data_IF_964852158844
#
_entry.id   IF_964852158844
#
_cell.length_a   1.000
_cell.length_b   1.000
_cell.length_c   1.000
_cell.angle_alpha   90.00
_cell.angle_beta   90.00
_cell.angle_gamma   90.00
#
_symmetry.space_group_name_H-M   'P 1'
#
loop_
_entity.id
_entity.type
_entity.pdbx_description
1 polymer ?
#
# COMPACT_ATOMS: atom_id res chain seq x y z
N UNK A 1 -11.07 -3.51 -4.96
CA UNK A 1 -10.63 -2.52 -3.50
C UNK A 1 -11.63 -2.88 -2.55
N UNK A 2 -11.18 -2.76 -1.07
CA UNK A 2 -12.09 -2.60 -0.06
C UNK A 2 -11.79 -1.33 0.97
N UNK A 3 -12.50 -1.40 1.79
CA UNK A 3 -12.64 -0.57 2.91
C UNK A 3 -12.57 -0.84 3.98
N UNK A 4 -11.85 -0.62 5.17
CA UNK A 4 -11.51 -1.13 6.23
C UNK A 4 -12.04 -0.42 7.07
N UNK A 5 -12.92 -0.81 8.15
CA UNK A 5 -14.33 0.47 8.85
C UNK A 5 -13.62 0.20 10.56
N UNK A 6 -13.15 0.94 11.01
CA UNK A 6 -12.86 1.47 12.56
C UNK A 6 -11.94 0.74 12.75
N UNK A 7 -11.03 0.74 12.31
CA UNK A 7 -9.42 0.18 12.53
C UNK A 7 -8.02 0.83 13.25
N UNK A 8 -7.44 0.35 14.16
CA UNK A 8 -6.51 1.23 14.88
C UNK A 8 -5.31 1.26 13.26
N UNK A 9 -5.67 2.84 13.23
CA UNK A 9 -4.73 3.04 12.03
C UNK A 9 -3.71 2.99 12.10
N UNK A 10 -3.33 3.53 12.82
CA UNK A 10 -1.34 3.33 12.81
C UNK A 10 -0.99 1.91 12.70
N UNK A 11 -1.81 0.85 13.53
CA UNK A 11 -1.19 -0.53 13.79
C UNK A 11 -1.54 -0.98 12.25
N UNK A 12 -2.19 -0.43 10.97
CA UNK A 12 -2.93 -1.18 10.16
C UNK A 12 -2.30 -0.87 9.53
N UNK A 13 -1.77 0.72 8.95
CA UNK A 13 -0.97 1.03 7.91
C UNK A 13 0.56 0.42 8.02
N UNK A 14 1.07 0.75 9.01
CA UNK A 14 2.23 -0.49 9.98
C UNK A 14 2.57 -1.90 8.96
N UNK A 15 0.95 -1.88 9.59
CA UNK A 15 0.90 -4.22 9.15
C UNK A 15 1.26 -4.10 7.45
N UNK A 16 0.75 -3.20 6.93
CA UNK A 16 0.48 -2.75 5.35
C UNK A 16 2.26 -2.42 4.70
N UNK A 17 2.77 -1.68 5.97
CA UNK A 17 4.13 -1.64 5.17
C UNK A 17 5.04 -2.20 5.58
N UNK A 18 4.94 -3.13 6.45
CA UNK A 18 5.84 -4.22 6.81
C UNK A 18 5.12 -5.36 5.37
N UNK A 19 4.81 -5.12 4.29
CA UNK A 19 4.13 -5.81 3.18
C UNK A 19 4.88 -5.36 2.34
N UNK A 20 5.63 -4.18 2.25
CA UNK A 20 6.08 -3.30 0.89
C UNK A 20 6.96 -2.83 1.20
N UNK A 21 7.27 -1.89 2.31
CA UNK A 21 8.54 -1.07 2.72
C UNK A 21 10.02 -2.08 3.06
N UNK A 22 10.34 -2.20 1.93
CA UNK A 22 12.29 -2.55 2.16
C UNK A 22 12.37 -1.81 3.39
N UNK A 23 13.03 -0.79 2.53
CA UNK A 23 13.97 0.42 3.29
C UNK A 23 13.08 1.94 3.53
N UNK A 24 14.26 2.37 4.53
CA UNK A 24 13.57 3.52 5.33
C UNK A 24 12.34 3.30 5.61
N UNK A 25 11.88 2.05 6.31
CA UNK A 25 10.50 2.24 7.09
C UNK A 25 10.42 3.01 8.65
N UNK A 26 11.45 3.98 8.67
CA UNK A 26 11.66 5.31 10.03
C UNK A 26 10.55 6.63 8.93
N UNK A 27 10.56 6.66 7.74
CA UNK A 27 9.72 6.86 7.00
C UNK A 27 8.05 7.20 7.73
N UNK A 28 7.93 6.34 8.53
CA UNK A 28 6.48 5.94 9.08
C UNK A 28 6.30 6.47 10.54
N UNK A 29 7.41 6.96 11.08
CA UNK A 29 7.47 7.92 12.03
C UNK A 29 6.86 8.95 12.33
N UNK A 30 7.43 9.53 10.87
CA UNK A 30 7.39 11.13 10.53
C UNK A 30 5.37 11.06 9.79
N UNK A 31 5.47 9.50 9.45
CA UNK A 31 3.62 9.47 9.37
C UNK A 31 2.47 9.74 10.83
N UNK A 32 2.83 8.91 11.39
CA UNK A 32 2.87 8.55 13.02
C UNK A 32 2.35 10.05 13.09
N UNK A 33 3.54 11.09 13.21
CA UNK A 33 3.53 12.05 13.70
C UNK A 33 2.55 12.66 12.80
N UNK A 34 2.03 12.80 11.88
CA UNK A 34 1.20 13.66 10.95
C UNK A 34 -0.19 12.83 10.92
N UNK A 35 -0.40 11.63 11.55
CA UNK A 35 -1.41 11.19 11.65
C UNK A 35 -2.30 11.33 13.43
N UNK A 36 -1.14 11.49 13.92
CA UNK A 36 -1.35 12.15 15.88
C UNK A 36 -1.66 13.45 15.12
N UNK A 37 -1.11 14.55 14.99
CA UNK A 37 -1.50 15.31 14.73
C UNK A 37 -3.30 15.53 13.79
N UNK A 38 -3.47 15.28 12.97
CA UNK A 38 -4.75 14.88 12.62
C UNK A 38 -5.31 14.70 13.15
N UNK A 39 -5.21 13.66 13.87
CA UNK A 39 -6.76 12.90 14.63
C UNK A 39 -6.82 13.94 16.04
N UNK A 40 -5.98 14.79 15.83
CA UNK A 40 -6.09 15.93 17.51
C UNK A 40 -6.94 17.45 16.95
N UNK A 41 -7.13 17.42 15.33
CA UNK A 41 -7.38 18.39 14.78
C UNK A 41 -8.81 18.57 14.72
N UNK A 42 -9.70 20.00 14.98
CA UNK A 42 -11.38 19.86 15.26
C UNK A 42 -11.66 19.94 14.06
N UNK A 43 -11.13 20.21 12.71
CA UNK A 43 -11.13 20.79 11.72
C UNK A 43 -11.72 19.00 10.83
N UNK A 44 -12.76 18.62 10.49
CA UNK A 44 -12.71 17.64 10.11
C UNK A 44 -12.23 17.08 8.39
N UNK A 45 -11.77 18.33 7.80
CA UNK A 45 -10.62 17.88 6.82
C UNK A 45 -9.55 17.71 6.52
N UNK A 46 -8.93 18.12 7.82
CA UNK A 46 -7.63 18.02 8.51
C UNK A 46 -7.86 15.95 8.72
N UNK A 47 -8.60 15.65 9.28
CA UNK A 47 -8.94 14.50 9.20
C UNK A 47 -8.85 13.55 8.38
N UNK A 48 -8.83 13.90 6.96
CA UNK A 48 -9.12 12.99 5.48
C UNK A 48 -7.68 13.08 4.91
N UNK A 49 -6.85 11.99 4.94
CA UNK A 49 -5.23 12.13 4.93
C UNK A 49 -5.26 11.00 3.85
N UNK A 50 -3.97 11.04 2.74
CA UNK A 50 -3.74 9.85 1.66
C UNK A 50 -2.22 9.51 2.29
N UNK A 51 -2.33 8.47 1.99
CA UNK A 51 -1.04 7.90 2.57
C UNK A 51 -0.64 6.56 1.71
N UNK A 52 0.63 6.56 1.36
CA UNK A 52 1.23 5.30 0.69
C UNK A 52 2.44 4.77 1.31
N UNK A 53 2.60 3.35 0.48
CA UNK A 53 3.83 2.64 0.78
C UNK A 53 4.93 2.14 -0.22
N UNK A 54 5.79 2.21 -0.38
CA UNK A 54 6.29 1.99 -1.55
C UNK A 54 8.09 1.10 -1.33
N UNK A 55 8.67 0.36 -2.14
CA UNK A 55 9.46 -0.24 -1.35
C UNK A 55 10.79 0.48 -0.83
N UNK A 56 10.92 1.64 -0.71
CA UNK A 56 11.60 2.65 -0.38
C UNK A 56 11.51 3.73 0.75
N UNK A 57 10.28 3.52 1.57
CA UNK A 57 9.34 4.98 2.46
C UNK A 57 8.14 4.67 2.40
N UNK A 58 7.89 5.30 2.86
CA UNK A 58 6.26 6.06 2.88
C UNK A 58 6.19 7.52 3.25
N UNK A 59 4.67 7.65 2.91
CA UNK A 59 4.10 9.05 2.93
C UNK A 59 2.91 9.05 3.26
N UNK A 60 2.71 10.53 4.00
CA UNK A 60 1.25 10.75 4.85
C UNK A 60 0.86 12.25 4.27
N UNK A 61 -0.31 12.55 3.53
CA UNK A 61 -0.64 13.54 3.02
C UNK A 61 -1.88 14.03 3.79
N UNK A 62 -2.48 15.62 3.75
CA UNK A 62 -3.79 15.77 3.40
C UNK A 62 -3.99 15.74 2.18
N UNK A 63 -5.15 15.26 2.08
CA UNK A 63 -5.89 14.57 1.01
C UNK A 63 -6.02 15.77 -0.50
N UNK A 64 -6.65 16.91 0.77
CA UNK A 64 -6.67 18.17 -0.36
C UNK A 64 -5.81 18.60 -0.93
N UNK A 65 -4.37 18.72 -0.01
CA UNK A 65 -3.29 19.01 -0.44
C UNK A 65 -2.66 18.55 -2.19
N UNK A 66 -3.44 17.29 -1.87
CA UNK A 66 -2.75 16.15 -3.26
C UNK A 66 -3.29 16.95 -4.19
N UNK A 67 -4.40 17.37 -4.35
CA UNK A 67 -5.59 17.54 -5.09
C UNK A 67 -5.00 19.70 -5.67
N UNK A 68 -4.06 19.82 -4.94
CA UNK A 68 -3.69 21.36 -5.73
C UNK A 68 -2.21 21.55 -5.98
N UNK A 69 -2.09 21.72 -7.36
CA UNK A 69 -0.96 21.92 -7.82
C UNK A 69 0.11 23.19 -7.48
N UNK A 70 1.22 22.52 -7.58
CA UNK A 70 2.24 23.55 -6.91
C UNK A 70 2.91 23.28 -5.58
N UNK A 71 2.01 22.38 -4.79
CA UNK A 71 2.08 21.84 -3.80
C UNK A 71 3.39 20.84 -3.93
N UNK A 72 4.05 20.61 -2.36
CA UNK A 72 5.14 19.38 -2.35
C UNK A 72 4.24 17.89 -2.72
N UNK A 73 2.84 18.36 -2.02
CA UNK A 73 2.08 16.83 -1.83
C UNK A 73 1.59 16.55 -2.63
N UNK A 74 0.80 17.30 -3.52
CA UNK A 74 0.71 16.82 -5.37
C UNK A 74 1.18 16.58 -6.26
N UNK A 75 3.03 17.19 -5.94
CA UNK A 75 3.65 16.94 -7.09
C UNK A 75 4.74 15.41 -6.55
N UNK A 76 4.52 15.51 -5.13
CA UNK A 76 4.87 13.53 -4.39
C UNK A 76 4.33 12.87 -5.12
N UNK A 77 2.87 13.10 -4.70
CA UNK A 77 2.09 11.98 -5.43
C UNK A 77 1.93 11.57 -6.64
N UNK A 78 1.84 12.68 -7.42
CA UNK A 78 2.35 12.19 -9.14
C UNK A 78 4.12 11.94 -9.32
N UNK A 79 4.93 12.07 -8.83
CA UNK A 79 6.21 12.03 -9.09
C UNK A 79 5.98 9.77 -8.69
N UNK A 80 5.64 9.44 -7.99
CA UNK A 80 5.61 7.94 -8.13
C UNK A 80 4.90 7.13 -8.75
N UNK A 81 3.91 7.70 -9.75
CA UNK A 81 3.41 7.44 -10.40
C UNK A 81 3.56 7.89 -11.59
N UNK A 82 4.04 8.74 -11.97
CA UNK A 82 4.44 8.76 -13.56
C UNK A 82 6.24 8.45 -13.81
N UNK A 83 7.25 8.62 -12.71
CA UNK A 83 8.46 8.41 -12.45
C UNK A 83 9.42 7.14 -11.99
N UNK A 84 8.63 6.15 -11.38
CA UNK A 84 9.09 4.99 -10.94
C UNK A 84 7.87 4.17 -11.21
N UNK A 85 8.76 2.84 -11.43
CA UNK A 85 8.44 1.51 -11.27
C UNK A 85 8.02 0.70 -10.08
N UNK A 86 7.80 1.54 -9.12
CA UNK A 86 7.91 0.78 -7.60
C UNK A 86 6.20 0.67 -7.53
N UNK A 87 6.13 -0.60 -6.76
CA UNK A 87 5.15 -0.98 -6.54
C UNK A 87 4.27 -0.37 -5.25
N UNK A 88 3.00 0.43 -5.49
CA UNK A 88 2.82 1.80 -4.51
C UNK A 88 1.75 0.71 -3.94
N UNK A 89 1.70 1.06 -2.55
CA UNK A 89 0.38 0.26 -2.07
C UNK A 89 -0.49 1.72 -1.45
N UNK A 90 -1.56 1.96 -1.70
CA UNK A 90 -1.89 3.51 -1.55
C UNK A 90 -3.17 3.32 -0.67
N UNK A 91 -3.77 4.33 -0.19
CA UNK A 91 -5.15 4.29 0.91
C UNK A 91 -5.47 5.78 1.42
N UNK A 92 -6.85 6.01 1.04
CA UNK A 92 -7.42 6.77 1.58
C UNK A 92 -7.87 6.84 3.27
N UNK A 93 -7.28 8.05 4.10
CA UNK A 93 -7.49 7.17 5.83
C UNK A 93 -8.61 8.27 6.17
N UNK A 94 -9.53 7.77 6.99
CA UNK A 94 -10.51 8.83 7.54
C UNK A 94 -10.27 8.88 9.00
N UNK A 95 -9.78 10.10 9.85
CA UNK A 95 -9.56 9.34 11.32
C UNK A 95 -11.35 9.79 11.79
N UNK A 96 -11.29 8.93 12.95
CA UNK A 96 -12.64 9.51 13.30
C UNK A 96 -12.81 9.05 14.72
N UNK A 97 -11.80 9.52 15.39
CA UNK A 97 -10.72 9.73 16.58
C UNK A 97 -10.09 9.37 17.32
N UNK A 98 -10.08 9.74 18.92
CA UNK A 98 -8.89 8.26 19.71
C UNK A 98 -9.83 7.54 20.79
N UNK A 99 -9.88 6.59 20.75
CA UNK A 99 -10.28 5.50 21.66
C UNK A 99 -9.27 4.68 22.38
N UNK A 100 -9.06 4.53 23.91
CA UNK A 100 -8.09 4.12 24.81
C UNK A 100 -6.62 4.17 24.07
N UNK A 101 -6.88 5.36 23.35
CA UNK A 101 -5.36 5.77 23.63
C UNK A 101 -4.56 5.54 21.73
N UNK A 102 -5.65 4.73 21.30
CA UNK A 102 -5.81 4.63 19.19
C UNK A 102 -6.22 5.54 18.43
N UNK A 103 -5.60 5.83 17.46
CA UNK A 103 -6.44 6.34 16.27
C UNK A 103 -7.45 5.56 15.82
N UNK A 104 -8.22 5.98 15.77
CA UNK A 104 -9.42 5.38 15.45
C UNK A 104 -9.85 5.54 13.75
N UNK A 105 -9.99 5.11 12.69
CA UNK A 105 -10.68 5.58 11.57
C UNK A 105 -11.03 4.42 9.95
N UNK A 106 -11.07 5.11 9.21
CA UNK A 106 -11.29 4.02 8.36
C UNK A 106 -10.44 4.31 7.24
N UNK A 107 -9.72 3.24 6.63
CA UNK A 107 -9.12 2.92 5.48
C UNK A 107 -9.81 2.62 4.12
N UNK A 108 -9.22 2.90 3.69
CA UNK A 108 -9.89 2.54 1.53
C UNK A 108 -8.75 2.62 0.72
N UNK A 109 -8.52 1.13 0.19
CA UNK A 109 -7.78 0.98 -0.34
C UNK A 109 -7.78 1.72 -1.86
N UNK A 110 -6.83 1.87 -2.32
CA UNK A 110 -6.60 2.82 -3.74
C UNK A 110 -6.11 2.07 -4.75
N UNK A 111 -6.31 2.08 -6.42
CA UNK A 111 -5.75 1.87 -7.48
C UNK A 111 -4.89 2.67 -7.73
N UNK A 112 -3.67 2.75 -6.88
CA UNK A 112 -2.54 4.30 -7.20
C UNK A 112 -2.15 4.69 -8.42
N UNK A 113 -1.95 3.56 -9.54
CA UNK A 113 -1.95 3.78 -11.41
C UNK A 113 -3.56 4.47 -11.60
N UNK A 114 -4.28 4.30 -11.12
CA UNK A 114 -5.62 4.92 -11.47
C UNK A 114 -5.91 6.41 -10.41
N UNK A 115 -5.63 6.68 -9.21
CA UNK A 115 -5.81 7.37 -8.52
C UNK A 115 -4.92 8.61 -8.93
N UNK A 116 -3.40 8.52 -9.43
CA UNK A 116 -2.46 9.42 -9.26
C UNK A 116 -3.04 10.15 -10.70
N UNK A 117 -3.39 9.44 -11.73
CA UNK A 117 -4.25 10.01 -12.89
C UNK A 117 -5.15 10.63 -12.51
N UNK A 118 -6.03 10.32 -12.07
CA UNK A 118 -7.07 11.50 -11.43
C UNK A 118 -6.77 12.48 -10.88
N UNK A 119 -6.11 12.67 -9.93
CA UNK A 119 -4.90 13.60 -9.40
C UNK A 119 -4.44 14.11 -9.64
N UNK A 120 -4.24 14.55 -11.09
CA UNK A 120 -3.19 15.40 -12.33
C UNK A 120 -4.62 15.94 -12.52
N UNK A 121 -5.67 14.96 -12.99
CA UNK A 121 -6.76 15.62 -14.32
C UNK A 121 -7.94 16.65 -13.02
N UNK A 122 -7.76 16.01 -12.19
CA UNK A 122 -9.06 16.82 -11.10
C UNK A 122 -8.27 18.22 -10.61
N UNK A 123 -6.98 18.14 -9.94
CA UNK A 123 -6.52 18.95 -9.08
C UNK A 123 -6.17 20.59 -9.66
N UNK A 124 -6.65 21.34 -8.85
CA UNK A 124 -6.99 23.08 -9.09
C UNK A 124 -5.76 23.21 -8.66
N UNK A 125 -5.04 24.39 -9.70
CA UNK A 125 -4.04 25.35 -9.46
C UNK A 125 -4.36 26.04 -7.71
N UNK A 126 -3.20 26.22 -7.03
CA UNK A 126 -3.05 26.98 -5.99
C UNK A 126 -3.05 28.12 -5.74
N UNK A 127 -3.67 28.95 -5.44
CA UNK A 127 -3.67 30.93 -5.90
C UNK A 127 -3.24 31.09 -5.03
N UNK A 128 -2.99 31.10 -3.49
CA UNK A 128 -2.06 31.93 -2.64
C UNK A 128 -2.00 30.81 -1.64
N UNK A 129 -1.02 31.55 -0.33
CA UNK A 129 -0.54 30.62 0.74
C UNK A 129 -0.63 31.64 1.63
N UNK A 130 -1.62 30.55 2.76
CA UNK A 130 -1.54 31.47 4.07
C UNK A 130 -0.16 30.89 4.48
N UNK A 131 0.41 32.10 5.04
CA UNK A 131 1.13 31.60 6.47
C UNK A 131 0.80 31.90 7.64
N UNK A 132 0.52 30.79 8.33
CA UNK A 132 0.16 31.08 9.80
C UNK A 132 1.65 30.93 11.37
N UNK A 133 1.40 32.20 11.58
CA UNK A 133 2.16 32.80 13.00
C UNK A 133 1.67 32.44 13.95
N UNK A 134 3.22 32.17 14.92
CA UNK A 134 1.95 31.89 16.71
C UNK A 134 1.27 33.51 17.00
N UNK A 135 1.08 34.82 16.38
CA UNK A 135 0.19 35.64 16.58
C UNK A 135 -0.63 36.55 15.14
N UNK A 136 -0.52 35.63 14.44
CA UNK A 136 -1.65 36.04 13.60
C UNK A 136 -1.04 35.18 12.05
N UNK A 137 -1.53 35.47 10.85
CA UNK A 137 -1.21 34.90 9.33
C UNK A 137 -1.15 36.18 8.35
N UNK A 138 -0.51 35.83 7.53
CA UNK A 138 -0.37 36.85 6.06
C UNK A 138 -0.46 36.09 5.04
N UNK A 139 -1.18 36.50 3.98
CA UNK A 139 -1.41 35.88 2.91
C UNK A 139 -0.50 36.04 2.15
N UNK A 140 0.05 35.12 0.67
CA UNK A 140 1.13 35.84 -0.46
C UNK A 140 0.42 34.96 -1.81
N UNK A 141 0.49 35.24 -3.06
CA UNK A 141 0.48 35.07 -4.07
C UNK A 141 1.27 33.69 -4.07
N UNK A 142 0.74 32.45 -4.83
CA UNK A 142 1.42 31.35 -5.10
C UNK A 142 2.69 31.57 -6.13
N UNK A 143 3.80 31.03 -6.16
CA UNK A 143 4.82 30.88 -7.01
C UNK A 143 5.47 32.32 -6.24
N UNK A 144 5.29 32.92 -5.17
CA UNK A 144 6.11 33.86 -4.31
C UNK A 144 6.99 33.04 -3.62
N UNK A 145 8.00 33.12 -3.51
CA UNK A 145 9.22 32.63 -2.29
C UNK A 145 8.76 32.63 -0.83
N UNK A 146 8.91 31.31 -0.30
CA UNK A 146 8.35 31.37 0.64
C UNK A 146 9.11 31.04 1.61
N UNK A 147 9.30 31.12 3.19
CA UNK A 147 10.26 31.21 3.83
C UNK A 147 9.72 31.23 5.25
N UNK A 148 10.66 30.67 5.91
CA UNK A 148 9.42 30.48 7.37
C UNK A 148 10.49 31.18 8.49
N UNK A 149 11.08 32.24 7.89
CA UNK A 149 11.62 33.51 9.47
C UNK A 149 10.27 33.67 10.37
N UNK A 150 10.82 33.92 11.50
CA UNK A 150 10.09 34.71 12.32
C UNK A 150 9.67 36.01 11.54
N UNK A 151 8.69 36.77 12.06
CA UNK A 151 8.31 37.94 11.84
C UNK A 151 8.00 38.83 12.95
N UNK A 152 8.71 40.13 12.52
CA UNK A 152 8.82 40.76 14.08
C UNK A 152 7.17 41.11 14.85
N UNK A 153 6.25 41.33 13.97
CA UNK A 153 5.16 41.23 14.84
C UNK A 153 4.03 40.03 14.85
N UNK A 154 4.20 39.16 13.83
CA UNK A 154 3.04 37.28 14.02
C UNK A 154 4.21 36.63 14.54
N UNK A 155 5.23 36.98 15.29
CA UNK A 155 6.21 35.96 15.62
C UNK A 155 6.78 34.58 15.19
N UNK A 156 6.77 33.45 16.14
CA UNK A 156 7.21 32.55 14.94
C UNK A 156 6.70 31.81 14.10
N UNK A 157 7.19 31.74 13.02
CA UNK A 157 6.54 31.03 11.80
C UNK A 157 6.27 29.48 12.24
N UNK A 158 4.85 29.04 11.97
CA UNK A 158 4.61 27.74 12.37
C UNK A 158 4.12 26.67 11.14
N UNK A 159 3.73 27.00 10.19
CA UNK A 159 3.08 26.66 9.32
C UNK A 159 2.52 27.49 7.99
N UNK A 160 2.41 26.56 7.01
CA UNK A 160 1.87 27.37 5.42
C UNK A 160 1.18 26.75 5.25
N UNK A 161 -0.53 26.79 4.26
CA UNK A 161 -1.48 26.59 3.83
C UNK A 161 -1.83 26.52 2.48
N UNK A 162 -1.72 25.36 1.50
CA UNK A 162 -2.28 26.33 -0.27
C UNK A 162 -3.61 26.56 0.18
N UNK A 163 -4.02 27.99 -0.29
CA UNK A 163 -5.52 27.96 -0.90
C UNK A 163 -5.52 27.54 -2.61
N UNK A 164 -6.66 27.32 -2.53
CA UNK A 164 -7.32 26.96 -4.22
C UNK A 164 -7.43 28.32 -4.93
N UNK A 165 -7.51 28.15 -6.21
CA UNK A 165 -8.30 29.34 -6.72
C UNK A 165 -9.75 29.53 -7.07
N UNK A 166 -10.43 28.09 -6.28
CA UNK A 166 -11.38 28.23 -6.74
C UNK A 166 -11.96 27.48 -5.38
N UNK A 167 -12.48 27.67 -4.03
CA UNK A 167 -12.63 26.68 -2.90
C UNK A 167 -13.63 25.85 -3.06
N UNK A 168 -14.59 26.57 -3.84
CA UNK A 168 -16.22 25.64 -3.79
C UNK A 168 -15.67 24.58 -4.60
N UNK A 169 -14.84 24.79 -6.16
CA UNK A 169 -14.43 23.32 -6.48
C UNK A 169 -13.63 22.01 -5.66
N UNK A 170 -12.75 22.86 -4.63
CA UNK A 170 -11.90 22.14 -3.99
C UNK A 170 -13.09 21.22 -3.07
N UNK A 171 -14.36 21.82 -2.28
CA UNK A 171 -14.73 21.58 -1.37
C UNK A 171 -15.64 20.45 -2.82
N UNK A 172 -16.33 21.32 -3.21
CA UNK A 172 -17.47 19.56 -3.88
C UNK A 172 -16.10 18.36 -4.67
N UNK A 173 -15.10 18.51 -4.96
CA UNK A 173 -14.11 17.51 -5.56
C UNK A 173 -13.94 16.65 -3.84
N UNK A 174 -13.69 17.17 -2.82
CA UNK A 174 -13.45 16.49 -1.75
C UNK A 174 -14.82 15.35 -0.70
N UNK A 175 -16.24 16.35 -1.00
CA UNK A 175 -17.19 15.42 -1.31
C UNK A 175 -17.47 14.66 -2.19
N UNK A 176 -16.84 14.68 -3.24
CA UNK A 176 -17.22 13.16 -4.76
C UNK A 176 -15.87 11.85 -4.36
N UNK A 177 -14.78 12.90 -3.71
CA UNK A 177 -13.76 11.52 -3.08
C UNK A 177 -14.37 10.65 -2.12
N UNK A 178 -15.18 11.34 -0.88
CA UNK A 178 -15.43 10.83 0.06
C UNK A 178 -16.69 9.85 -0.37
N UNK A 179 -17.48 10.14 -1.44
CA UNK A 179 -18.38 9.35 -1.76
C UNK A 179 -17.75 8.24 -2.37
N UNK A 180 -17.26 8.34 -3.37
CA UNK A 180 -16.48 6.98 -3.80
C UNK A 180 -16.02 6.56 -3.08
N UNK A 181 -15.24 6.88 -1.65
CA UNK A 181 -15.02 5.84 -1.04
C UNK A 181 -15.62 5.05 -0.21
N UNK A 182 -16.84 5.97 0.25
CA UNK A 182 -18.29 5.00 0.56
C UNK A 182 -18.72 4.15 -0.32
N UNK A 183 -18.34 3.63 -1.32
CA UNK A 183 -19.37 2.76 -2.49
C UNK A 183 -18.15 2.00 -2.53
N UNK A 184 -16.63 1.73 -1.44
CA UNK A 184 -16.07 0.34 -1.83
C UNK A 184 -16.92 -0.94 -0.55
N UNK A 185 -16.79 -1.96 -0.79
CA UNK A 185 -16.99 -2.98 -0.37
C UNK A 185 -16.17 -3.03 1.22
N UNK A 186 -16.92 -3.54 2.15
CA UNK A 186 -16.36 -3.54 3.48
C UNK A 186 -15.47 -5.26 2.63
N UNK A 187 -13.94 -5.40 3.62
CA UNK A 187 -13.20 -5.69 3.54
C UNK A 187 -12.66 -6.34 4.77
N UNK A 188 -12.10 -7.90 4.87
CA UNK A 188 -11.40 -8.27 5.84
C UNK A 188 -10.06 -7.81 6.13
N UNK A 189 -9.44 -6.90 7.11
CA UNK A 189 -8.36 -6.89 7.37
C UNK A 189 -7.49 -7.57 6.94
N UNK A 190 -7.48 -8.53 7.58
CA UNK A 190 -6.56 -9.42 8.10
C UNK A 190 -6.43 -10.03 7.16
N UNK A 191 -7.44 -11.09 6.52
CA UNK A 191 -7.58 -11.76 4.84
C UNK A 191 -6.48 -10.67 3.78
N UNK A 192 -6.67 -9.59 4.06
CA UNK A 192 -6.00 -7.84 2.96
C UNK A 192 -4.67 -8.22 3.61
N UNK A 193 -4.20 -8.19 4.75
CA UNK A 193 -2.60 -8.23 4.87
C UNK A 193 -1.89 -9.58 4.34
N UNK A 194 -2.66 -10.55 4.67
CA UNK A 194 -2.72 -12.24 3.91
C UNK A 194 -2.05 -12.14 2.51
N UNK A 195 -3.46 -11.13 1.52
CA UNK A 195 -3.20 -11.57 0.26
C UNK A 195 -2.17 -10.41 -0.08
N UNK A 196 -1.30 -9.14 0.53
CA UNK A 196 -0.58 -8.85 -0.21
C UNK A 196 1.01 -9.28 0.26
N UNK A 197 0.95 -9.98 1.64
CA UNK A 197 2.12 -10.93 1.84
C UNK A 197 2.22 -12.06 0.45
N UNK A 198 0.90 -12.71 0.19
CA UNK A 198 1.11 -13.47 -0.71
C UNK A 198 1.57 -13.14 -2.19
N UNK A 199 0.84 -11.56 -2.29
CA UNK A 199 0.68 -11.35 -3.67
C UNK A 199 2.52 -11.05 -4.00
N UNK A 200 3.42 -10.47 -2.87
CA UNK A 200 4.73 -10.39 -2.92
C UNK A 200 5.73 -11.34 -3.24
N UNK A 201 5.12 -12.46 -2.25
CA UNK A 201 6.07 -13.55 -2.76
C UNK A 201 5.46 -14.18 -4.66
N UNK A 202 4.62 -13.78 -4.71
CA UNK A 202 4.14 -14.53 -6.24
C UNK A 202 4.39 -13.46 -7.33
N UNK A 203 4.77 -11.83 -6.97
CA UNK A 203 5.74 -11.03 -8.08
C UNK A 203 6.98 -11.35 -8.04
N UNK A 204 7.34 -11.67 -7.20
CA UNK A 204 8.67 -11.85 -7.09
C UNK A 204 8.95 -13.43 -8.30
N UNK A 205 7.79 -14.43 -7.51
CA UNK A 205 8.22 -15.57 -8.82
C UNK A 205 8.19 -14.92 -10.06
N UNK A 206 7.13 -14.09 -10.26
CA UNK A 206 6.80 -13.72 -11.80
C UNK A 206 8.16 -12.98 -12.78
N UNK A 207 8.53 -11.74 -11.64
CA UNK A 207 9.58 -11.26 -11.80
C UNK A 207 11.25 -12.39 -12.75
N UNK A 208 11.49 -13.31 -11.57
CA UNK A 208 12.48 -14.29 -11.56
C UNK A 208 12.20 -15.14 -12.90
N UNK A 209 10.64 -15.85 -13.06
CA UNK A 209 10.72 -16.48 -14.31
C UNK A 209 10.37 -15.47 -15.63
N UNK A 210 9.93 -14.32 -15.90
CA UNK A 210 10.14 -13.57 -16.61
C UNK A 210 11.48 -12.85 -16.90
N UNK A 211 12.14 -12.63 -16.02
CA UNK A 211 13.94 -12.37 -16.22
C UNK A 211 14.60 -13.48 -17.03
N UNK A 212 14.53 -14.96 -16.61
CA UNK A 212 14.99 -16.17 -16.69
C UNK A 212 14.83 -16.09 -18.32
N UNK A 213 13.12 -16.12 -18.73
CA UNK A 213 13.10 -15.93 -20.27
C UNK A 213 13.67 -14.86 -21.33
N UNK A 214 13.93 -13.92 -20.35
CA UNK A 214 14.49 -13.00 -21.39
C UNK A 214 16.04 -13.35 -21.72
N UNK A 215 16.69 -14.38 -20.92
CA UNK A 215 17.70 -14.39 -21.52
C UNK A 215 18.47 -15.47 -22.50
N UNK A 216 19.12 -14.98 -23.41
CA UNK A 216 19.26 -15.74 -25.05
C UNK A 216 20.58 -16.93 -24.69
N UNK A 217 20.94 -16.35 -23.22
CA UNK A 217 22.38 -17.27 -23.13
C UNK A 217 23.08 -17.46 -21.94
N UNK A 218 23.80 -18.40 -21.37
CA UNK A 218 24.14 -18.41 -19.98
C UNK A 218 24.61 -16.62 -19.68
N UNK A 219 24.81 -16.56 -18.51
CA UNK A 219 25.13 -15.34 -18.09
C UNK A 219 25.97 -15.63 -17.10
N UNK A 220 26.39 -16.42 -16.33
CA UNK A 220 27.23 -16.99 -15.03
C UNK A 220 28.34 -16.70 -16.21
N UNK A 221 29.43 -16.64 -14.76
CA UNK A 221 30.99 -16.36 -15.55
C UNK A 221 31.68 -17.41 -16.10
N UNK A 222 31.13 -18.56 -15.70
CA UNK A 222 31.71 -20.30 -16.86
C UNK A 222 30.92 -19.82 -17.71
N UNK A 223 29.85 -19.34 -17.69
CA UNK A 223 28.52 -19.61 -18.94
C UNK A 223 27.97 -20.93 -18.99
N UNK A 224 27.56 -21.63 -17.88
CA UNK A 224 27.03 -22.80 -17.76
C UNK A 224 25.58 -22.50 -17.04
N UNK A 225 25.30 -21.17 -16.25
CA UNK A 225 24.06 -21.20 -16.06
C UNK A 225 23.57 -20.09 -16.23
N UNK A 226 22.21 -19.64 -16.28
CA UNK A 226 21.37 -18.73 -16.39
C UNK A 226 20.90 -18.13 -14.71
N UNK A 227 21.30 -16.77 -14.16
CA UNK A 227 21.28 -16.26 -13.23
C UNK A 227 20.29 -15.27 -13.47
N UNK A 228 19.44 -14.79 -12.51
CA UNK A 228 18.90 -13.85 -11.83
C UNK A 228 18.78 -13.50 -10.41
N UNK A 229 19.56 -12.15 -10.38
CA UNK A 229 18.95 -11.81 -8.79
C UNK A 229 18.19 -11.99 -7.97
N UNK A 230 17.56 -12.40 -6.50
CA UNK A 230 16.44 -11.84 -5.94
C UNK A 230 16.66 -10.91 -5.56
N UNK A 231 15.37 -9.87 -5.72
CA UNK A 231 14.95 -8.61 -5.81
C UNK A 231 15.95 -8.33 -4.19
N UNK A 232 16.51 -7.47 -3.91
CA UNK A 232 16.42 -6.93 -2.88
C UNK A 232 15.42 -6.47 -1.84
N UNK A 233 14.39 -5.53 -2.55
CA UNK A 233 13.29 -5.31 -1.60
C UNK A 233 12.82 -6.66 -1.33
N UNK A 234 12.19 -7.96 -2.27
CA UNK A 234 11.72 -9.00 -1.11
C UNK A 234 12.69 -9.69 -0.32
N UNK A 235 14.13 -9.64 -0.48
CA UNK A 235 15.19 -10.38 0.48
C UNK A 235 15.22 -9.66 1.82
N UNK A 236 14.71 -8.18 1.55
CA UNK A 236 15.15 -7.29 3.02
C UNK A 236 13.29 -7.85 3.73
N UNK A 237 12.50 -7.58 3.09
CA UNK A 237 11.18 -8.24 3.34
C UNK A 237 11.27 -9.98 3.95
N UNK A 238 11.39 -10.40 3.42
CA UNK A 238 11.25 -12.19 3.10
C UNK A 238 11.53 -12.94 4.51
N UNK A 239 11.37 -13.30 4.75
CA UNK A 239 10.92 -14.54 6.06
C UNK A 239 12.04 -15.37 4.93
N UNK A 240 12.46 -16.55 5.90
CA UNK A 240 13.07 -18.35 5.54
C UNK A 240 12.08 -18.90 5.07
N UNK A 241 10.92 -18.94 5.19
CA UNK A 241 9.25 -19.52 5.23
C UNK A 241 9.26 -18.88 3.64
N UNK A 242 9.26 -17.52 3.19
CA UNK A 242 8.51 -16.64 2.36
C UNK A 242 9.81 -17.50 1.04
N UNK A 243 10.89 -17.75 1.00
CA UNK A 243 11.77 -18.12 0.27
C UNK A 243 11.88 -19.07 -0.07
N UNK A 244 11.48 -20.09 0.83
CA UNK A 244 10.98 -21.65 0.48
C UNK A 244 9.75 -21.82 -0.45
N UNK A 245 8.66 -21.25 -0.03
CA UNK A 245 7.64 -20.69 -1.11
C UNK A 245 7.78 -20.17 -2.36
N UNK A 246 9.01 -19.08 -2.55
CA UNK A 246 9.17 -18.84 -3.36
C UNK A 246 9.96 -19.77 -4.23
N UNK A 247 11.08 -20.22 -3.86
CA UNK A 247 11.54 -21.46 -4.49
C UNK A 247 10.26 -22.39 -4.91
N UNK A 248 9.61 -23.27 -3.90
CA UNK A 248 8.47 -23.81 -4.24
C UNK A 248 7.24 -23.34 -5.68
N UNK A 249 7.27 -21.94 -5.71
CA UNK A 249 6.73 -21.71 -7.01
C UNK A 249 7.22 -21.81 -8.07
N UNK A 250 8.52 -21.74 -8.16
CA UNK A 250 9.35 -21.38 -9.30
C UNK A 250 9.70 -22.85 -10.10
N UNK A 251 9.08 -22.76 -11.36
CA UNK A 251 8.98 -24.55 -11.98
C UNK A 251 10.35 -25.40 -12.34
N UNK A 252 11.41 -24.70 -11.83
CA UNK A 252 12.33 -25.54 -12.68
C UNK A 252 13.23 -26.55 -11.70
N UNK A 253 13.72 -27.55 -12.51
CA UNK A 253 14.40 -28.71 -11.85
C UNK A 253 15.35 -28.29 -11.40
N UNK A 254 16.29 -27.72 -12.05
CA UNK A 254 17.94 -27.54 -11.44
C UNK A 254 18.24 -26.49 -10.84
N UNK A 255 16.84 -25.38 -9.83
CA UNK A 255 16.76 -24.68 -9.58
C UNK A 255 17.22 -24.67 -8.06
N UNK A 256 18.52 -23.44 -7.50
CA UNK A 256 19.53 -23.19 -6.88
C UNK A 256 19.43 -21.78 -6.47
N UNK A 257 19.26 -21.83 -5.10
CA UNK A 257 19.47 -20.46 -4.40
C UNK A 257 20.74 -20.21 -4.00
N UNK A 258 21.91 -19.27 -4.19
CA UNK A 258 22.94 -18.88 -3.93
C UNK A 258 23.60 -17.71 -3.67
N UNK A 259 24.78 -17.38 -2.95
CA UNK A 259 25.62 -16.02 -3.35
C UNK A 259 26.74 -16.78 -4.00
N UNK A 260 26.89 -15.38 -4.82
CA UNK A 260 28.54 -15.40 -5.64
C UNK A 260 29.53 -14.93 -4.97
N UNK A 261 30.80 -15.37 -4.98
CA UNK A 261 31.90 -14.36 -4.30
C UNK A 261 32.08 -13.47 -5.16
N UNK A 262 32.48 -11.97 -3.85
CA UNK A 262 32.52 -11.24 -5.04
C UNK A 262 31.46 -10.29 -5.31
N UNK A 263 30.50 -10.74 -4.79
CA UNK A 263 29.05 -10.08 -5.24
C UNK A 263 28.16 -9.96 -4.31
N UNK A 264 27.49 -8.75 -4.38
CA UNK A 264 26.42 -8.58 -3.10
C UNK A 264 24.78 -9.47 -4.20
N UNK A 265 23.99 -9.47 -3.00
CA UNK A 265 22.48 -10.21 -3.16
C UNK A 265 23.11 -12.66 -3.34
N UNK A 266 21.74 -12.91 -3.77
CA UNK A 266 21.34 -14.21 -3.53
C UNK A 266 20.60 -14.16 -4.67
N UNK A 267 21.30 -15.28 -5.55
CA UNK A 267 20.87 -15.54 -7.14
C UNK A 267 19.92 -16.80 -7.03
N UNK A 268 19.30 -16.80 -8.15
CA UNK A 268 18.77 -18.14 -8.66
C UNK A 268 19.86 -18.74 -9.84
N UNK A 269 19.81 -19.41 -9.55
CA UNK A 269 20.55 -20.48 -10.90
C UNK A 269 19.48 -21.54 -11.42
N UNK A 270 19.94 -21.30 -13.00
CA UNK A 270 19.46 -23.11 -13.91
C UNK A 270 20.50 -23.06 -14.54
N UNK A 271 20.64 -24.62 -14.92
CA UNK A 271 21.79 -24.87 -15.76
C UNK A 271 21.47 -24.28 -16.87
N UNK A 272 22.40 -24.18 -18.05
CA UNK A 272 22.00 -24.32 -19.26
C UNK A 272 21.56 -24.73 -20.43
N UNK A 273 20.93 -26.30 -19.41
CA UNK A 273 19.91 -26.79 -20.49
C UNK A 273 18.40 -27.27 -19.56
N UNK A 274 18.46 -26.47 -18.77
CA UNK A 274 16.81 -26.29 -18.54
C UNK A 274 15.95 -25.72 -18.97
N UNK A 275 14.36 -26.17 -19.44
CA UNK A 275 13.51 -25.71 -19.86
C UNK A 275 12.95 -24.18 -19.22
N UNK A 276 13.06 -23.18 -19.44
CA UNK A 276 12.86 -21.83 -19.63
C UNK A 276 12.01 -21.19 -19.43
N UNK A 277 10.96 -22.07 -20.51
CA UNK A 277 9.32 -21.66 -21.32
C UNK A 277 8.08 -21.56 -20.45
N UNK A 278 8.41 -22.60 -18.80
CA UNK A 278 7.62 -22.48 -18.09
C UNK A 278 7.14 -21.36 -16.90
N UNK A 279 5.38 -21.69 -16.70
CA UNK A 279 5.30 -20.34 -15.90
C UNK A 279 5.35 -20.96 -14.64
N UNK A 280 4.78 -19.86 -13.45
CA UNK A 280 4.91 -20.28 -11.89
C UNK A 280 4.11 -21.25 -11.81
N UNK A 281 4.49 -22.00 -10.76
CA UNK A 281 3.61 -23.46 -10.02
C UNK A 281 2.71 -22.67 -9.27
N UNK A 282 1.30 -22.56 -9.45
CA UNK A 282 0.15 -22.44 -8.71
C UNK A 282 0.78 -22.84 -7.24
N UNK A 283 0.32 -21.31 -6.32
CA UNK A 283 0.72 -21.85 -5.01
C UNK A 283 -0.70 -22.56 -4.31
N UNK A 284 -0.02 -23.62 -3.45
CA UNK A 284 -0.89 -24.66 -3.36
C UNK A 284 -1.70 -24.24 -2.20
N UNK A 285 -2.87 -24.49 -2.32
CA UNK A 285 -3.66 -23.62 -0.53
C UNK A 285 -3.36 -24.17 0.51
N UNK A 286 -3.31 -23.31 1.45
CA UNK A 286 -2.84 -24.10 2.88
C UNK A 286 -3.80 -25.11 3.30
N UNK A 287 -3.31 -26.26 4.10
CA UNK A 287 -4.36 -26.52 4.33
C UNK A 287 -5.67 -26.30 4.87
N UNK A 288 -4.95 -25.49 6.17
CA UNK A 288 -6.19 -23.78 6.57
C UNK A 288 -7.12 -23.45 5.56
N UNK A 289 -6.77 -23.12 4.49
CA UNK A 289 -7.56 -22.41 3.75
C UNK A 289 -8.71 -23.55 3.05
N UNK A 290 -7.81 -24.62 2.54
CA UNK A 290 -8.70 -25.58 1.81
C UNK A 290 -9.76 -26.25 2.97
N UNK A 291 -9.51 -26.59 4.53
CA UNK A 291 -10.41 -27.03 5.53
C UNK A 291 -11.67 -25.61 5.42
N UNK A 292 -11.61 -24.59 5.35
CA UNK A 292 -12.19 -23.05 5.62
C UNK A 292 -12.92 -22.94 4.32
N UNK A 293 -12.63 -23.69 3.01
CA UNK A 293 -13.37 -23.72 1.69
C UNK A 293 -14.23 -25.12 2.09
N UNK A 294 -13.75 -26.24 2.82
CA UNK A 294 -14.59 -27.86 2.89
C UNK A 294 -15.74 -27.26 3.82
N UNK A 295 -15.56 -26.55 5.22
CA UNK A 295 -16.27 -25.83 5.60
C UNK A 295 -17.26 -24.96 5.26
N UNK A 296 -17.37 -24.38 4.16
CA UNK A 296 -18.29 -23.46 3.38
C UNK A 296 -18.90 -24.50 2.34
N UNK A 297 -18.65 -25.58 1.37
CA UNK A 297 -19.29 -26.71 0.46
C UNK A 297 -19.88 -27.44 1.81
N UNK A 298 -19.79 -27.81 3.03
CA UNK A 298 -20.39 -28.77 3.95
C UNK A 298 -21.53 -27.91 4.30
N UNK A 299 -22.66 -28.83 3.56
CA UNK A 299 -24.03 -28.03 3.75
C UNK A 299 -24.40 -28.63 5.04
N UNK A 300 -25.24 -27.65 6.13
CA UNK A 300 -25.47 -28.63 7.70
C UNK A 300 -26.21 -29.77 7.29
N UNK A 301 -26.20 -31.16 7.75
CA UNK A 301 -26.82 -32.18 7.71
C UNK A 301 -28.28 -31.88 8.06
N UNK A 302 -29.20 -31.74 7.33
CA UNK A 302 -30.67 -31.51 8.02
C UNK A 302 -30.85 -32.75 8.74
N UNK A 303 -31.50 -32.64 10.17
CA UNK A 303 -31.44 -33.39 10.80
C UNK A 303 -32.92 -34.33 10.48
N UNK A 304 -32.56 -35.43 10.54
CA UNK A 304 -33.72 -36.60 10.34
C UNK A 304 -34.95 -36.20 11.47
N UNK A 305 -36.03 -35.53 10.47
CA UNK A 305 -37.32 -35.66 11.67
C UNK A 305 -37.69 -37.05 12.24
N UNK A 306 -37.95 -37.63 12.92
CA UNK A 306 -38.46 -38.22 13.59
C UNK A 306 -39.90 -38.54 12.77
N UNK A 307 -40.10 -39.54 12.58
CA UNK A 307 -41.12 -40.47 12.01
C UNK A 307 -41.68 -40.84 13.11
N UNK A 308 -42.73 -40.59 13.53
CA UNK A 308 -43.80 -41.81 14.98
C UNK A 308 -44.87 -42.14 13.67
N UNK A 309 -44.58 -43.51 13.80
CA UNK A 309 -45.65 -44.25 13.01
C UNK A 309 -46.48 -44.63 14.93
N UNK A 310 -47.46 -43.93 14.47
CA UNK A 310 -48.72 -44.66 15.08
C UNK A 310 -49.01 -45.67 14.19
N UNK A 311 -49.55 -47.26 15.05
CA UNK A 311 -50.30 -48.16 14.57
C UNK A 311 -50.87 -48.82 16.21
N UNK A 312 -52.40 -48.50 16.13
CA UNK A 312 -52.94 -49.22 17.14
C UNK A 312 -54.02 -50.72 16.61
N UNK A 313 -54.50 -51.20 17.17
CA UNK A 313 -54.85 -52.92 17.24
C UNK A 313 -54.03 -53.95 17.19
N UNK A 314 -54.24 -55.07 18.01
CA UNK A 314 -55.32 -55.45 18.22
C UNK A 314 -54.47 -55.78 20.25
#
# INVERSE_FOLDING_TARGET
MNKFEDVDVITSLEAIMKQNTAFYQNDFDLDRNILQKAAASPTAEDRRLLWFSRPSGTSCFRERDVFLKGTRQHNTWRFYGEQTRDKVLAYAVELTGIVNGKIKGNLYELDYPQHFRHVKEQALPADNYTLLYEHGERVQPAGQYLDGNPDPQLGKFERFEAQPNDPEALHFLMREEKRSYDRLKPGDFKAHITALHDSRIEAEAQRIVAEMKRQDSPNSPNKTHFMVELSPYFMQLASTKDTDRLFAMLPYKTLSFSKIEGRHGTFAFLDKSEDRSRNIRKARPSVRAQLTADKKTAAPKKAAAKRKNHDLEV
#
